data_IF_577858923272
#
_entry.id   IF_577858923272
#
_cell.length_a   1.000
_cell.length_b   1.000
_cell.length_c   1.000
_cell.angle_alpha   90.00
_cell.angle_beta   90.00
_cell.angle_gamma   90.00
#
_symmetry.space_group_name_H-M   'P 1'
#
loop_
_entity.id
_entity.type
_entity.pdbx_description
1 polymer ?
#
# COMPACT_ATOMS: atom_id res chain seq x y z
N UNK A 1 68.55 -4.04 11.01
CA UNK A 1 67.38 -4.54 11.14
C UNK A 1 66.69 -3.52 10.56
N UNK A 2 65.89 -3.68 9.11
CA UNK A 2 65.06 -2.84 8.79
C UNK A 2 63.70 -3.36 8.65
N UNK A 3 62.72 -2.58 9.59
CA UNK A 3 61.46 -3.34 9.62
C UNK A 3 60.67 -2.69 8.41
N UNK A 4 59.59 -3.34 7.36
CA UNK A 4 59.13 -3.35 6.59
C UNK A 4 57.27 -3.48 6.80
N UNK A 5 57.40 -2.17 6.74
CA UNK A 5 55.56 -1.75 6.86
C UNK A 5 54.62 -2.41 5.73
N UNK A 6 54.13 -3.04 5.58
CA UNK A 6 53.54 -3.39 4.39
C UNK A 6 51.85 -2.69 4.86
N UNK A 7 51.61 -1.38 4.09
CA UNK A 7 50.59 -1.04 3.69
C UNK A 7 49.26 -1.94 3.02
N UNK A 8 48.41 -2.22 3.81
CA UNK A 8 47.33 -2.98 2.46
C UNK A 8 46.49 -1.65 2.31
N UNK A 9 46.34 -1.72 0.94
CA UNK A 9 45.31 -1.49 -0.27
C UNK A 9 44.05 -2.01 -0.39
N UNK A 10 42.70 -1.62 0.39
CA UNK A 10 41.15 -1.45 0.15
C UNK A 10 41.15 -1.19 -1.09
N UNK A 11 41.08 -2.03 -2.30
CA UNK A 11 40.32 -1.73 -3.63
C UNK A 11 39.23 -1.62 -3.41
N UNK A 12 38.20 -0.42 -3.26
CA UNK A 12 36.94 0.12 -3.13
C UNK A 12 36.81 -0.15 -4.85
N UNK A 13 36.21 -1.22 -5.01
CA UNK A 13 35.58 -1.57 -6.65
C UNK A 13 34.57 -0.23 -6.78
N UNK A 14 34.41 0.61 -7.64
CA UNK A 14 33.77 2.15 -7.92
C UNK A 14 33.40 1.32 -9.35
N UNK A 15 32.34 0.26 -9.20
CA UNK A 15 31.02 0.15 -10.63
C UNK A 15 30.86 1.15 -11.40
N UNK A 16 31.43 1.69 -12.36
CA UNK A 16 30.63 2.57 -13.13
C UNK A 16 29.36 1.88 -13.70
N UNK A 17 28.36 2.87 -13.42
CA UNK A 17 27.28 2.55 -14.39
C UNK A 17 27.08 3.24 -15.54
N UNK A 18 27.49 2.12 -16.71
CA UNK A 18 27.20 2.24 -18.19
C UNK A 18 25.89 2.19 -18.70
N UNK A 19 25.05 3.51 -18.93
CA UNK A 19 24.24 3.29 -19.74
C UNK A 19 24.01 2.88 -20.60
N UNK A 20 23.70 1.96 -21.39
CA UNK A 20 23.47 1.29 -22.49
C UNK A 20 21.92 1.11 -22.31
N UNK A 21 21.73 1.22 -23.62
CA UNK A 21 19.88 0.97 -24.22
C UNK A 21 19.79 -0.51 -24.71
N UNK A 22 20.26 -1.41 -23.44
CA UNK A 22 20.08 -3.13 -24.43
C UNK A 22 19.15 -3.10 -23.19
N UNK A 23 18.36 -4.84 -23.93
CA UNK A 23 17.51 -4.95 -23.21
C UNK A 23 17.84 -5.56 -21.38
N UNK A 24 16.53 -5.46 -20.80
CA UNK A 24 16.62 -5.57 -19.73
C UNK A 24 17.52 -6.82 -18.75
N UNK A 25 18.38 -6.79 -18.43
CA UNK A 25 18.93 -7.99 -17.79
C UNK A 25 18.90 -8.08 -16.44
N UNK A 26 18.97 -9.41 -16.11
CA UNK A 26 18.33 -9.73 -14.54
C UNK A 26 19.63 -9.33 -13.91
N UNK A 27 19.80 -9.16 -12.71
CA UNK A 27 20.78 -8.88 -11.90
C UNK A 27 20.56 -9.22 -10.55
N UNK A 28 21.56 -9.57 -10.10
CA UNK A 28 21.00 -9.99 -8.55
C UNK A 28 21.26 -11.46 -8.80
N UNK A 29 21.29 -12.24 -9.88
CA UNK A 29 20.64 -14.08 -9.85
C UNK A 29 21.35 -14.42 -9.14
N UNK A 30 22.77 -14.69 -8.66
CA UNK A 30 23.31 -15.52 -7.86
C UNK A 30 23.75 -14.89 -6.57
N UNK A 31 23.20 -14.04 -5.97
CA UNK A 31 23.20 -13.29 -4.97
C UNK A 31 22.06 -13.83 -3.56
N UNK A 32 22.42 -14.37 -2.77
CA UNK A 32 21.49 -14.04 -1.34
C UNK A 32 20.88 -12.79 -1.53
N UNK A 33 21.59 -11.86 -1.55
CA UNK A 33 21.18 -10.61 -1.20
C UNK A 33 21.36 -9.38 -1.97
N UNK A 34 21.07 -8.99 -3.04
CA UNK A 34 20.78 -7.53 -3.76
C UNK A 34 20.38 -6.18 -3.31
N UNK A 35 21.24 -5.57 -3.22
CA UNK A 35 21.32 -4.21 -2.72
C UNK A 35 21.26 -3.52 -4.37
N UNK A 36 20.07 -2.51 -4.42
CA UNK A 36 20.42 -1.13 -5.12
C UNK A 36 20.30 -0.06 -4.55
N UNK A 37 21.14 0.82 -4.60
CA UNK A 37 20.94 2.33 -4.57
C UNK A 37 21.04 3.12 -5.57
N UNK A 38 20.58 3.92 -5.75
CA UNK A 38 20.13 5.63 -6.60
C UNK A 38 19.83 6.58 -5.93
N UNK A 39 19.84 8.06 -7.09
CA UNK A 39 18.70 8.72 -6.71
C UNK A 39 17.66 8.80 -7.04
N UNK A 40 16.78 9.44 -6.50
CA UNK A 40 15.19 9.49 -7.36
C UNK A 40 14.76 10.61 -7.62
N UNK A 41 14.61 11.61 -8.04
CA UNK A 41 13.92 13.16 -8.19
C UNK A 41 12.84 13.19 -7.38
N UNK A 42 12.83 14.01 -6.48
CA UNK A 42 11.21 14.85 -5.51
C UNK A 42 10.33 14.74 -6.68
N UNK A 43 8.65 14.38 -6.50
CA UNK A 43 8.24 14.52 -7.60
C UNK A 43 8.17 12.70 -8.60
N UNK A 44 9.01 12.35 -8.67
CA UNK A 44 9.22 10.69 -9.56
C UNK A 44 8.63 9.98 -8.41
N UNK A 45 8.55 8.88 -9.62
CA UNK A 45 7.48 7.72 -8.87
C UNK A 45 8.98 6.65 -8.88
N UNK A 46 8.68 5.69 -7.69
CA UNK A 46 9.68 4.39 -7.25
C UNK A 46 8.67 3.23 -7.30
N UNK A 47 8.62 2.51 -8.39
CA UNK A 47 7.60 1.47 -8.06
C UNK A 47 8.51 -0.01 -8.02
N UNK A 48 7.83 -0.56 -7.03
CA UNK A 48 8.10 -2.17 -6.80
C UNK A 48 7.59 -3.11 -6.70
N UNK A 49 7.73 -4.31 -7.64
CA UNK A 49 7.47 -5.64 -7.33
C UNK A 49 7.90 -6.57 -7.09
N UNK A 50 7.27 -7.11 -6.64
CA UNK A 50 7.57 -8.60 -6.01
C UNK A 50 6.62 -9.80 -6.43
N UNK A 51 7.07 -10.84 -6.47
CA UNK A 51 5.87 -11.78 -7.04
C UNK A 51 5.37 -12.48 -5.90
N UNK A 52 6.63 -12.79 -4.61
CA UNK A 52 6.66 -13.52 -3.50
C UNK A 52 7.56 -12.85 -2.13
N UNK A 53 6.56 -12.61 -0.86
CA UNK A 53 7.41 -12.07 -0.05
C UNK A 53 7.24 -10.62 0.47
N UNK A 54 7.41 -9.91 1.97
CA UNK A 54 7.06 -8.87 2.02
C UNK A 54 7.91 -7.52 1.18
N UNK A 55 7.58 -6.39 1.32
CA UNK A 55 8.09 -5.12 1.17
C UNK A 55 7.73 -4.37 2.37
N UNK A 56 8.92 -3.56 3.09
CA UNK A 56 8.58 -2.78 4.30
C UNK A 56 9.93 -1.89 3.55
N UNK A 57 8.82 -0.37 3.81
CA UNK A 57 9.23 0.53 2.93
C UNK A 57 9.63 1.60 4.53
N UNK A 58 10.32 2.42 4.53
CA UNK A 58 10.93 3.36 5.35
C UNK A 58 11.40 4.84 5.08
N UNK A 59 11.49 5.82 5.59
CA UNK A 59 12.59 6.79 5.40
C UNK A 59 13.79 6.94 5.18
N UNK A 60 14.30 7.33 4.08
CA UNK A 60 16.04 7.61 4.08
C UNK A 60 16.27 8.52 5.14
N UNK A 61 17.65 8.42 5.62
CA UNK A 61 18.39 9.71 6.28
C UNK A 61 18.53 10.55 5.39
N UNK A 62 18.82 10.42 4.31
CA UNK A 62 19.26 11.53 3.21
C UNK A 62 18.61 11.48 1.84
N UNK A 63 19.15 11.68 0.49
CA UNK A 63 18.48 12.16 -0.87
C UNK A 63 18.93 10.75 -1.47
N UNK A 64 19.38 9.64 -0.73
CA UNK A 64 19.56 8.50 -1.98
C UNK A 64 18.53 7.32 -0.97
N UNK A 65 17.70 6.65 -2.70
CA UNK A 65 17.23 5.53 -2.20
C UNK A 65 17.55 4.47 -2.02
N UNK A 66 17.43 3.14 -1.49
CA UNK A 66 18.23 1.95 -1.14
C UNK A 66 17.20 0.98 -1.38
N UNK A 67 17.33 -0.09 -2.13
CA UNK A 67 16.36 -1.54 -1.94
C UNK A 67 17.66 -2.88 -1.57
N UNK A 68 17.32 -3.14 -0.40
CA UNK A 68 18.12 -4.50 -0.40
C UNK A 68 16.67 -5.46 -0.09
N UNK A 69 17.45 -6.59 -1.05
CA UNK A 69 16.39 -7.72 -1.38
C UNK A 69 16.81 -8.88 -0.75
N UNK A 70 16.18 -9.70 0.07
CA UNK A 70 17.04 -10.94 0.68
C UNK A 70 16.19 -12.16 0.26
N UNK A 71 16.76 -12.96 -0.95
CA UNK A 71 16.10 -13.95 -1.22
C UNK A 71 16.04 -15.25 -0.65
N UNK A 72 15.26 -16.48 0.15
CA UNK A 72 14.94 -17.14 0.76
C UNK A 72 14.25 -18.58 -0.22
N UNK A 73 15.07 -19.70 -0.55
CA UNK A 73 14.72 -20.56 -1.19
C UNK A 73 13.80 -21.92 -0.15
N UNK A 74 12.70 -22.73 -0.74
CA UNK A 74 12.29 -23.87 -0.06
C UNK A 74 11.99 -24.86 -1.08
N UNK A 75 11.99 -25.96 -0.46
CA UNK A 75 11.97 -27.09 -1.47
C UNK A 75 12.75 -27.39 -2.41
N UNK A 76 12.57 -27.72 -3.71
CA UNK A 76 13.48 -27.97 -5.06
C UNK A 76 13.76 -26.56 -5.39
N UNK A 77 13.57 -25.37 -4.90
CA UNK A 77 13.52 -24.07 -5.31
C UNK A 77 15.07 -23.62 -5.12
N UNK A 78 15.79 -22.56 -6.17
CA UNK A 78 17.19 -21.98 -5.92
C UNK A 78 17.09 -20.74 -5.90
N UNK A 79 17.83 -20.15 -5.09
CA UNK A 79 17.91 -18.55 -4.85
C UNK A 79 18.45 -17.87 -6.54
N UNK A 80 18.66 -18.85 -7.56
CA UNK A 80 19.00 -18.15 -8.75
C UNK A 80 18.49 -18.51 -9.73
N UNK A 81 16.96 -18.94 -9.10
CA UNK A 81 15.57 -18.82 -10.38
C UNK A 81 14.76 -17.19 -10.28
N UNK A 82 15.18 -16.70 -9.54
CA UNK A 82 15.07 -15.01 -9.17
C UNK A 82 16.47 -14.47 -8.95
N UNK A 83 15.85 -13.11 -10.24
CA UNK A 83 16.66 -12.08 -10.67
C UNK A 83 15.51 -11.05 -10.30
N UNK A 84 16.66 -9.70 -10.29
CA UNK A 84 15.91 -8.54 -10.37
C UNK A 84 15.93 -7.93 -11.49
N UNK A 85 14.88 -6.88 -12.21
CA UNK A 85 14.87 -5.91 -13.52
C UNK A 85 14.64 -4.48 -12.91
N UNK A 86 15.85 -3.51 -13.18
CA UNK A 86 16.10 -2.59 -12.54
C UNK A 86 15.62 -2.00 -14.15
N UNK A 87 14.99 -1.00 -14.28
CA UNK A 87 14.30 0.36 -15.26
C UNK A 87 14.55 1.76 -14.37
N UNK A 88 15.03 2.93 -15.24
CA UNK A 88 14.60 4.03 -14.85
C UNK A 88 14.60 4.90 -16.37
N UNK A 89 13.55 5.42 -16.04
CA UNK A 89 13.16 6.39 -17.00
C UNK A 89 13.65 7.83 -17.20
N UNK A 90 13.61 8.13 -18.26
CA UNK A 90 14.11 9.65 -18.33
C UNK A 90 13.49 11.25 -17.62
N UNK A 91 12.16 10.41 -17.17
CA UNK A 91 11.88 11.80 -16.11
C UNK A 91 12.54 11.26 -15.19
N UNK A 92 13.30 10.48 -14.51
CA UNK A 92 13.80 10.16 -13.25
C UNK A 92 12.99 8.96 -12.84
N UNK A 93 11.54 8.47 -13.23
CA UNK A 93 10.97 7.12 -12.33
C UNK A 93 12.08 6.38 -12.48
N UNK A 94 12.18 5.15 -11.04
CA UNK A 94 12.28 4.12 -11.01
C UNK A 94 11.76 3.00 -11.06
N UNK A 95 11.63 1.81 -12.04
CA UNK A 95 10.95 0.41 -11.24
C UNK A 95 11.89 -0.68 -11.05
N UNK A 96 11.74 -1.31 -9.98
CA UNK A 96 12.84 -2.47 -9.30
C UNK A 96 11.43 -4.12 -9.32
N UNK A 97 12.00 -4.73 -10.12
CA UNK A 97 10.70 -5.79 -9.59
C UNK A 97 11.42 -7.40 -9.79
N UNK A 98 11.15 -8.25 -8.63
CA UNK A 98 11.48 -9.35 -8.93
C UNK A 98 11.04 -10.47 -9.65
N UNK A 99 11.90 -10.96 -10.39
CA UNK A 99 11.17 -11.96 -11.54
C UNK A 99 12.19 -13.20 -12.10
N UNK A 100 11.38 -14.44 -12.26
CA UNK A 100 12.07 -15.69 -13.27
C UNK A 100 12.72 -15.45 -14.79
N UNK A 101 11.99 -14.62 -15.04
CA UNK A 101 11.48 -14.46 -16.32
C UNK A 101 12.53 -12.76 -16.63
N UNK A 102 13.36 -12.36 -17.92
CA UNK A 102 13.82 -12.09 -18.24
C UNK A 102 12.48 -11.09 -19.59
N UNK A 103 12.48 -9.40 -19.17
CA UNK A 103 11.71 -8.50 -19.99
C UNK A 103 10.19 -8.80 -18.88
N UNK A 104 9.88 -9.15 -17.89
CA UNK A 104 8.36 -9.83 -17.26
C UNK A 104 8.18 -8.91 -16.39
N UNK A 105 8.98 -8.00 -16.20
CA UNK A 105 8.25 -6.61 -14.98
C UNK A 105 6.89 -5.79 -15.56
N UNK A 106 6.45 -6.03 -17.06
CA UNK A 106 5.46 -5.68 -17.37
C UNK A 106 4.16 -5.78 -16.92
N UNK A 107 4.05 -6.37 -15.93
CA UNK A 107 2.41 -6.77 -15.19
C UNK A 107 1.88 -7.49 -16.15
N UNK A 108 1.85 -8.11 -17.45
CA UNK A 108 0.74 -9.17 -17.84
C UNK A 108 1.56 -10.51 -18.34
N UNK A 109 1.27 -11.21 -17.78
CA UNK A 109 1.27 -12.83 -17.60
C UNK A 109 2.14 -14.11 -17.04
N UNK A 110 1.54 -13.93 -15.89
CA UNK A 110 2.21 -15.15 -15.08
C UNK A 110 0.85 -15.93 -15.70
N UNK A 111 1.01 -16.55 -17.21
CA UNK A 111 0.56 -17.82 -17.71
C UNK A 111 1.00 -18.64 -17.13
N UNK A 112 0.45 -19.20 -16.16
CA UNK A 112 0.66 -20.69 -15.29
C UNK A 112 0.98 -21.47 -16.78
N UNK A 113 1.91 -22.41 -16.52
CA UNK A 113 2.20 -23.27 -16.92
C UNK A 113 3.81 -24.03 -16.62
N UNK A 114 4.24 -23.66 -15.52
CA UNK A 114 5.49 -24.27 -14.70
C UNK A 114 5.10 -25.41 -13.65
N UNK A 115 4.45 -26.52 -13.70
CA UNK A 115 4.46 -27.47 -13.10
C UNK A 115 5.09 -27.02 -11.48
N UNK A 116 4.54 -27.48 -10.64
CA UNK A 116 4.29 -27.22 -9.31
C UNK A 116 5.64 -28.11 -8.81
N UNK A 117 6.42 -27.26 -9.12
CA UNK A 117 7.81 -27.59 -8.02
C UNK A 117 7.55 -27.53 -6.84
N UNK A 118 7.87 -28.52 -6.07
CA UNK A 118 7.60 -28.42 -4.36
C UNK A 118 8.50 -27.69 -3.91
N UNK A 119 8.40 -25.82 -3.66
CA UNK A 119 8.93 -24.96 -2.94
C UNK A 119 8.96 -23.97 -3.62
N UNK A 120 9.44 -22.96 -3.38
CA UNK A 120 9.60 -21.52 -4.19
C UNK A 120 10.49 -20.50 -3.47
N UNK A 121 11.12 -19.32 -4.16
CA UNK A 121 11.95 -18.34 -3.72
C UNK A 121 10.81 -17.46 -3.17
N UNK A 122 11.11 -16.85 -1.91
CA UNK A 122 10.40 -15.88 -1.33
C UNK A 122 11.30 -14.74 -1.02
N UNK A 123 11.30 -13.36 -1.68
CA UNK A 123 12.02 -11.88 -1.79
C UNK A 123 11.28 -11.11 -0.60
N UNK A 124 12.25 -11.17 0.57
CA UNK A 124 11.90 -10.01 1.69
C UNK A 124 12.49 -8.34 0.94
N UNK A 125 11.63 -7.34 0.63
CA UNK A 125 12.54 -6.37 0.54
C UNK A 125 12.13 -5.50 1.78
N UNK A 126 13.91 -4.74 1.66
CA UNK A 126 13.64 -3.32 2.74
C UNK A 126 14.00 -2.49 1.76
N UNK A 127 13.15 -1.06 1.88
CA UNK A 127 13.31 -0.04 0.77
C UNK A 127 13.49 1.13 1.27
N UNK A 128 14.12 2.33 1.42
CA UNK A 128 14.53 3.09 1.90
C UNK A 128 14.33 4.50 0.92
N UNK A 129 13.39 5.45 1.42
CA UNK A 129 13.41 6.25 0.03
C UNK A 129 13.44 7.54 0.84
N UNK A 130 13.61 8.85 0.27
CA UNK A 130 13.62 10.20 0.86
C UNK A 130 12.16 11.09 0.19
N UNK A 131 11.92 11.75 0.85
CA UNK A 131 10.81 12.41 0.83
C UNK A 131 10.25 12.92 -0.26
N UNK A 132 9.07 13.34 -0.53
CA UNK A 132 8.76 13.75 -2.03
C UNK A 132 9.13 12.92 -3.27
N UNK A 133 9.43 11.56 -3.12
CA UNK A 133 9.02 10.52 -3.83
C UNK A 133 7.77 9.65 -3.98
N UNK A 134 7.09 9.35 -4.92
CA UNK A 134 6.32 8.81 -5.01
C UNK A 134 5.92 7.23 -4.91
N UNK A 135 4.95 6.79 -4.33
CA UNK A 135 5.63 5.09 -4.23
C UNK A 135 4.33 4.14 -4.91
N UNK A 136 4.67 3.54 -5.50
CA UNK A 136 4.03 2.42 -5.91
C UNK A 136 4.51 1.00 -5.80
N UNK A 137 3.97 0.39 -5.18
CA UNK A 137 4.41 -0.78 -4.57
C UNK A 137 3.48 -2.20 -4.62
N UNK A 138 4.06 -3.21 -4.83
CA UNK A 138 2.98 -4.76 -5.74
C UNK A 138 3.83 -5.83 -4.85
N UNK A 139 3.03 -6.83 -4.44
CA UNK A 139 3.35 -7.62 -4.36
C UNK A 139 2.54 -8.47 -4.37
N UNK A 140 2.87 -10.27 -4.91
CA UNK A 140 1.44 -11.26 -4.95
C UNK A 140 1.37 -11.71 -3.84
N UNK A 141 2.14 -12.17 -2.97
CA UNK A 141 2.07 -12.98 -1.87
C UNK A 141 3.02 -11.77 -0.62
N UNK A 142 2.55 -11.69 0.46
CA UNK A 142 3.23 -11.33 1.35
C UNK A 142 2.78 -9.96 1.95
N UNK A 143 3.06 -9.49 3.18
CA UNK A 143 2.68 -7.80 3.42
C UNK A 143 3.38 -6.49 2.69
N UNK A 144 2.72 -5.72 3.32
CA UNK A 144 3.05 -4.22 2.78
C UNK A 144 3.52 -3.39 3.93
N UNK A 145 4.77 -2.77 4.07
CA UNK A 145 4.35 -2.10 5.45
C UNK A 145 4.90 -0.94 4.77
N UNK A 146 4.45 0.44 4.86
CA UNK A 146 5.06 1.65 4.43
C UNK A 146 4.78 2.74 5.81
N UNK A 147 6.05 3.42 6.38
CA UNK A 147 6.36 4.48 6.92
C UNK A 147 6.81 5.47 6.99
N UNK A 148 6.13 6.65 7.26
CA UNK A 148 6.61 7.73 6.74
C UNK A 148 7.05 8.51 5.84
N UNK A 149 6.02 7.79 5.05
CA UNK A 149 6.35 8.13 3.01
C UNK A 149 5.94 9.84 2.69
N UNK A 150 6.66 10.78 2.43
CA UNK A 150 6.32 11.95 2.58
C UNK A 150 6.12 12.16 1.27
N UNK A 151 5.04 11.90 0.31
CA UNK A 151 4.45 11.73 -0.59
C UNK A 151 3.27 10.36 -1.09
N UNK A 152 2.60 10.54 -2.09
CA UNK A 152 1.49 9.75 -2.50
C UNK A 152 1.87 8.28 -2.65
N UNK A 153 1.25 7.23 -1.84
CA UNK A 153 1.10 5.77 -1.84
C UNK A 153 0.63 4.82 -2.46
N UNK A 154 0.73 3.96 -3.23
CA UNK A 154 0.01 3.44 -4.14
C UNK A 154 0.63 1.76 -3.97
N UNK A 155 -0.07 0.86 -2.84
CA UNK A 155 -0.12 -0.25 -2.06
C UNK A 155 -0.94 -1.67 -2.24
N UNK A 156 0.03 -2.80 -3.32
CA UNK A 156 -1.18 -3.89 -3.31
C UNK A 156 -0.25 -5.04 -3.28
N UNK A 157 -1.54 -5.82 -2.74
CA UNK A 157 -1.03 -7.17 -2.37
C UNK A 157 -2.14 -8.10 -3.10
N UNK A 158 -1.66 -8.99 -3.25
CA UNK A 158 -2.82 -10.62 -4.10
C UNK A 158 -3.32 -10.93 -2.21
N UNK A 159 -2.15 -11.16 -1.46
CA UNK A 159 -2.52 -12.05 -0.57
C UNK A 159 -1.61 -11.83 0.70
N UNK A 160 -1.71 -11.02 1.72
CA UNK A 160 -1.32 -10.22 2.70
C UNK A 160 -2.01 -9.04 3.39
N UNK A 161 -1.42 -8.60 4.59
CA UNK A 161 -1.26 -7.62 5.34
C UNK A 161 -1.28 -6.27 4.45
N UNK A 162 -1.67 -4.93 4.56
CA UNK A 162 -1.17 -3.13 3.99
C UNK A 162 -1.28 -2.59 5.10
N UNK A 163 0.09 -1.88 5.45
CA UNK A 163 0.07 -1.38 6.91
C UNK A 163 0.45 -0.01 6.27
N UNK A 164 -0.16 1.08 6.52
CA UNK A 164 0.56 2.21 5.78
C UNK A 164 0.22 3.92 7.15
N UNK A 165 1.59 4.31 7.19
CA UNK A 165 1.49 4.79 8.30
C UNK A 165 2.28 6.60 8.27
N UNK A 166 1.80 7.15 8.71
CA UNK A 166 2.74 8.78 8.80
C UNK A 166 2.65 8.98 7.22
N UNK A 167 1.57 9.47 6.28
CA UNK A 167 1.86 10.07 4.93
C UNK A 167 1.30 11.25 4.27
N UNK A 168 1.67 11.63 3.75
CA UNK A 168 1.90 13.20 3.66
C UNK A 168 1.23 13.45 2.65
N UNK A 169 0.72 12.34 1.49
CA UNK A 169 -0.04 12.53 0.28
C UNK A 169 -1.12 11.59 0.27
N UNK A 170 -1.97 11.36 -0.76
CA UNK A 170 -2.51 10.40 -1.39
C UNK A 170 -2.42 9.53 -0.95
N UNK A 171 -3.29 8.05 -0.36
CA UNK A 171 -2.95 6.81 0.52
C UNK A 171 -4.35 5.70 -0.23
N UNK A 172 -3.75 5.08 -1.62
CA UNK A 172 -4.47 3.98 -1.85
C UNK A 172 -3.58 2.54 -2.15
N UNK A 173 -4.78 1.57 -1.09
CA UNK A 173 -4.39 0.21 -1.22
C UNK A 173 -5.38 -0.45 -1.34
N UNK A 174 -5.02 -1.73 -1.84
CA UNK A 174 -5.53 -2.72 -2.28
C UNK A 174 -5.04 -4.27 -2.32
N UNK A 175 -6.07 -5.44 -1.92
CA UNK A 175 -5.59 -6.48 -1.48
C UNK A 175 -6.83 -7.25 -1.54
N UNK A 176 -6.52 -8.55 -2.19
CA UNK A 176 -7.22 -9.94 -2.35
C UNK A 176 -7.60 -10.05 -0.90
N UNK A 177 -6.76 -10.17 -0.44
CA UNK A 177 -6.89 -11.05 0.72
C UNK A 177 -6.34 -10.82 1.91
N UNK A 178 -6.40 -9.71 3.37
CA UNK A 178 -5.37 -9.64 4.26
C UNK A 178 -6.47 -8.35 4.80
N UNK A 179 -5.98 -8.05 6.01
CA UNK A 179 -6.22 -7.10 6.87
C UNK A 179 -5.26 -5.54 6.04
N UNK A 180 -6.43 -4.15 6.61
CA UNK A 180 -5.34 -3.13 5.74
C UNK A 180 -5.71 -2.26 7.10
N UNK A 181 -4.47 -1.74 7.52
CA UNK A 181 -4.65 -0.52 8.36
C UNK A 181 -3.95 0.75 7.66
N UNK A 182 -4.26 1.72 8.48
CA UNK A 182 -4.23 2.95 7.71
C UNK A 182 -3.98 3.59 8.06
N UNK A 183 -3.16 4.76 8.96
CA UNK A 183 -3.20 5.74 10.07
C UNK A 183 -2.36 6.91 9.35
N UNK A 184 -2.83 8.05 9.93
CA UNK A 184 -2.06 9.67 9.86
C UNK A 184 -1.88 10.01 8.47
N UNK A 185 -2.63 9.80 7.80
CA UNK A 185 -2.43 10.48 6.32
C UNK A 185 -3.28 11.49 6.27
N UNK A 186 -2.44 12.83 6.19
CA UNK A 186 -3.13 14.08 5.92
C UNK A 186 -3.97 14.37 4.66
N UNK A 187 -4.21 13.34 3.46
CA UNK A 187 -4.50 13.71 2.19
C UNK A 187 -5.72 12.21 2.12
N UNK A 188 -6.25 12.34 1.26
CA UNK A 188 -7.22 11.45 0.35
C UNK A 188 -6.81 9.51 0.70
N UNK A 189 -7.92 8.85 1.47
CA UNK A 189 -7.40 7.75 1.72
C UNK A 189 -8.07 6.91 0.56
N UNK A 190 -8.29 6.36 -0.10
CA UNK A 190 -8.75 4.75 -0.50
C UNK A 190 -8.55 3.31 -0.33
N UNK A 191 -9.09 2.82 0.27
CA UNK A 191 -8.41 1.36 0.34
C UNK A 191 -10.02 0.17 -0.55
N UNK A 192 -9.08 -0.47 -0.77
CA UNK A 192 -9.75 -2.03 -1.17
C UNK A 192 -9.47 -2.88 -1.06
N UNK A 193 -10.79 -4.11 -0.12
CA UNK A 193 -10.04 -5.61 0.17
C UNK A 193 -10.87 -6.36 -0.27
N UNK A 194 -10.48 -8.09 -0.61
CA UNK A 194 -11.80 -8.60 -1.03
C UNK A 194 -12.53 -9.44 0.22
N UNK A 195 -11.26 -9.75 1.13
CA UNK A 195 -11.87 -10.28 2.48
C UNK A 195 -10.50 -10.27 3.44
N UNK A 196 -11.24 -8.73 4.68
CA UNK A 196 -9.88 -9.13 5.46
C UNK A 196 -10.69 -7.33 6.23
N UNK A 197 -10.16 -6.92 7.54
CA UNK A 197 -10.87 -5.66 8.31
C UNK A 197 -9.86 -4.73 7.70
N UNK A 198 -10.87 -3.40 7.97
CA UNK A 198 -9.95 -2.21 7.85
C UNK A 198 -10.01 -1.28 8.70
N UNK A 199 -8.93 -0.90 9.18
CA UNK A 199 -8.80 0.20 10.76
C UNK A 199 -8.15 1.11 9.70
N UNK A 200 -8.70 2.41 9.38
CA UNK A 200 -8.38 4.03 8.81
C UNK A 200 -8.58 4.58 10.14
N UNK A 201 -7.03 5.24 10.70
CA UNK A 201 -7.09 6.59 11.20
C UNK A 201 -6.40 7.50 10.19
N UNK A 202 -7.48 8.44 10.32
CA UNK A 202 -7.07 9.92 9.02
C UNK A 202 -7.09 11.12 10.25
N UNK A 203 -6.01 12.21 9.85
CA UNK A 203 -6.58 13.21 10.48
C UNK A 203 -6.84 14.36 9.53
N UNK A 204 -7.00 14.30 7.81
CA UNK A 204 -7.55 15.64 7.55
C UNK A 204 -8.60 15.01 6.12
N UNK A 205 -8.02 13.94 5.36
CA UNK A 205 -8.79 13.76 4.02
C UNK A 205 -9.86 12.61 3.83
N UNK A 206 -10.39 13.13 2.86
CA UNK A 206 -11.70 12.08 2.65
C UNK A 206 -11.31 10.70 2.45
N UNK A 207 -12.29 9.69 2.83
CA UNK A 207 -11.94 8.44 3.25
C UNK A 207 -12.78 7.59 2.15
N UNK A 208 -12.58 6.94 1.61
CA UNK A 208 -13.23 5.71 0.33
C UNK A 208 -13.00 4.07 0.84
N UNK A 209 -13.59 3.81 0.92
CA UNK A 209 -13.30 2.25 1.86
C UNK A 209 -14.42 0.96 1.13
N UNK A 210 -13.51 0.04 0.49
CA UNK A 210 -14.65 -1.07 0.08
C UNK A 210 -14.25 -2.62 0.30
N UNK A 211 -14.91 -3.04 0.92
CA UNK A 211 -14.40 -4.86 1.56
C UNK A 211 -15.48 -5.78 1.07
N UNK A 212 -14.93 -6.95 0.73
CA UNK A 212 -16.05 -7.80 0.36
C UNK A 212 -16.87 -8.60 1.23
N UNK A 213 -16.16 -8.84 2.29
CA UNK A 213 -15.92 -9.00 3.87
C UNK A 213 -14.91 -8.70 4.75
N UNK A 214 -15.45 -8.66 5.59
CA UNK A 214 -14.95 -7.69 6.91
C UNK A 214 -15.56 -6.25 7.33
N UNK A 215 -14.77 -6.40 8.36
CA UNK A 215 -14.83 -5.13 9.55
C UNK A 215 -14.25 -3.65 8.75
N UNK A 216 -15.44 -2.69 8.81
CA UNK A 216 -14.57 -1.41 8.57
C UNK A 216 -14.99 -0.64 9.66
N UNK A 217 -13.36 0.13 10.31
CA UNK A 217 -13.49 0.96 11.49
C UNK A 217 -12.61 2.01 10.96
N UNK A 218 -13.38 3.15 10.85
CA UNK A 218 -12.97 4.35 10.71
C UNK A 218 -13.07 5.24 11.60
N UNK A 219 -12.10 5.95 12.04
CA UNK A 219 -11.78 7.55 12.99
C UNK A 219 -11.12 8.24 12.40
N UNK A 220 -11.83 9.81 11.95
CA UNK A 220 -11.57 10.99 11.92
C UNK A 220 -11.46 11.85 12.85
N UNK A 221 -10.66 12.23 13.20
CA UNK A 221 -10.17 13.48 14.10
C UNK A 221 -10.41 14.81 14.25
N UNK A 222 -10.33 14.84 12.48
CA UNK A 222 -10.65 16.45 11.68
C UNK A 222 -10.83 15.97 10.48
N UNK A 223 -11.62 16.70 10.07
CA UNK A 223 -12.23 16.69 8.16
C UNK A 223 -12.39 18.46 7.68
N UNK A 224 -11.05 18.60 6.92
CA UNK A 224 -10.41 19.45 6.42
C UNK A 224 -11.28 19.64 4.88
N UNK A 225 -11.07 18.57 4.19
CA UNK A 225 -12.33 18.36 2.90
C UNK A 225 -13.34 18.24 3.13
N UNK A 226 -14.21 19.08 1.74
CA UNK A 226 -15.23 18.50 1.69
C UNK A 226 -15.99 17.61 0.44
N UNK A 227 -15.68 16.91 0.55
CA UNK A 227 -15.55 15.53 -0.36
C UNK A 227 -16.52 14.61 -0.04
N UNK A 228 -17.40 13.96 -0.81
CA UNK A 228 -18.23 13.00 -0.46
C UNK A 228 -17.01 11.46 -0.18
N UNK A 229 -17.83 11.03 0.98
CA UNK A 229 -17.56 9.71 1.55
C UNK A 229 -18.02 8.61 1.31
N UNK A 230 -17.32 7.58 0.94
CA UNK A 230 -18.06 6.28 0.83
C UNK A 230 -17.58 5.05 1.27
N UNK A 231 -17.64 4.06 2.39
CA UNK A 231 -18.07 2.88 3.00
C UNK A 231 -18.93 1.67 2.75
N UNK A 232 -18.40 1.08 2.28
CA UNK A 232 -19.21 -0.27 1.82
C UNK A 232 -18.57 -1.66 1.83
N UNK A 233 -18.69 -2.83 2.42
CA UNK A 233 -18.98 -4.31 2.62
C UNK A 233 -20.06 -4.95 2.14
N UNK A 234 -19.96 -6.16 1.41
CA UNK A 234 -20.61 -7.00 1.32
C UNK A 234 -21.34 -7.63 2.47
N UNK A 235 -19.74 -8.07 3.60
CA UNK A 235 -20.61 -8.70 4.82
C UNK A 235 -19.75 -8.30 6.05
N UNK A 236 -19.49 -8.11 7.17
CA UNK A 236 -19.28 -6.65 7.91
C UNK A 236 -20.22 -5.64 8.89
N UNK A 237 -19.69 -5.25 9.61
CA UNK A 237 -20.16 -3.91 10.48
C UNK A 237 -19.52 -3.09 9.90
N UNK A 238 -19.87 -1.65 9.88
CA UNK A 238 -19.14 -0.65 9.53
C UNK A 238 -19.16 0.39 10.81
N UNK A 239 -18.11 0.92 11.39
CA UNK A 239 -18.11 1.58 12.34
C UNK A 239 -17.45 3.44 12.17
N UNK A 240 -18.30 4.19 11.99
CA UNK A 240 -17.60 5.67 11.47
C UNK A 240 -17.43 6.18 12.81
N UNK A 241 -16.41 6.91 12.97
CA UNK A 241 -16.43 7.66 14.21
C UNK A 241 -15.82 9.05 13.38
N UNK A 242 -16.93 10.16 13.38
CA UNK A 242 -16.89 11.69 13.00
C UNK A 242 -16.40 12.84 14.02
N UNK A 243 -15.69 13.38 13.44
CA UNK A 243 -15.89 14.70 14.69
C UNK A 243 -17.07 15.46 14.81
N UNK A 244 -17.59 16.15 15.66
CA UNK A 244 -18.85 16.21 16.92
C UNK A 244 -19.08 17.08 15.95
N UNK A 245 -18.19 18.13 15.33
CA UNK A 245 -18.54 19.40 14.54
C UNK A 245 -19.22 19.00 12.86
N UNK A 246 -19.47 17.79 12.64
CA UNK A 246 -19.75 17.07 11.42
C UNK A 246 -21.07 17.81 10.77
N UNK A 247 -20.99 17.75 9.19
CA UNK A 247 -22.03 18.43 8.22
C UNK A 247 -22.05 17.36 7.50
N UNK A 248 -23.02 17.19 7.13
CA UNK A 248 -23.16 16.32 5.86
C UNK A 248 -24.39 15.73 5.09
N UNK A 249 -24.77 14.94 4.14
CA UNK A 249 -26.15 14.29 4.01
C UNK A 249 -25.81 12.55 4.29
N UNK A 250 -26.35 12.02 4.77
CA UNK A 250 -26.20 10.57 5.00
C UNK A 250 -27.17 10.11 4.15
N UNK A 251 -26.07 8.86 3.12
CA UNK A 251 -27.50 7.43 2.70
C UNK A 251 -27.10 6.84 3.63
N UNK A 252 -27.34 5.59 4.39
CA UNK A 252 -26.93 4.67 5.01
C UNK A 252 -27.82 3.85 4.30
N UNK A 253 -27.86 2.36 4.02
CA UNK A 253 -28.62 0.99 3.66
C UNK A 253 -27.48 -0.18 4.28
N UNK A 254 -28.58 -1.17 4.67
CA UNK A 254 -28.12 -2.26 4.98
C UNK A 254 -29.43 -3.27 4.47
N UNK A 255 -28.95 -4.69 3.80
CA UNK A 255 -29.66 -6.10 3.34
C UNK A 255 -30.42 -6.13 5.32
N UNK A 256 -29.90 -6.56 5.79
CA UNK A 256 -29.63 -7.41 7.14
C UNK A 256 -28.46 -6.54 8.65
N UNK A 257 -29.30 -5.75 9.22
CA UNK A 257 -28.67 -5.19 10.49
C UNK A 257 -29.38 -3.62 11.07
N UNK A 258 -28.97 -2.90 11.25
CA UNK A 258 -29.80 -2.05 12.06
C UNK A 258 -28.24 -0.87 11.66
N UNK A 259 -28.88 0.69 11.61
CA UNK A 259 -28.08 1.63 11.03
C UNK A 259 -28.58 2.61 12.58
N UNK A 260 -27.34 2.78 13.36
CA UNK A 260 -27.02 3.75 14.85
C UNK A 260 -26.62 4.95 14.27
N UNK A 261 -26.52 6.10 15.09
CA UNK A 261 -26.03 7.31 15.09
C UNK A 261 -26.13 8.16 16.63
N UNK A 262 -25.26 8.67 16.81
CA UNK A 262 -24.74 9.60 17.65
C UNK A 262 -25.03 11.41 17.50
N UNK A 263 -25.53 11.21 15.92
CA UNK A 263 -25.76 12.26 15.33
C UNK A 263 -27.36 12.57 15.20
N UNK A 264 -27.72 13.99 15.56
CA UNK A 264 -29.00 13.72 15.27
C UNK A 264 -29.76 14.27 13.73
N UNK A 265 -30.28 13.30 13.57
CA UNK A 265 -30.61 13.20 11.60
C UNK A 265 -31.78 13.97 11.62
N UNK A 266 -31.84 14.67 10.78
CA UNK A 266 -32.91 14.92 10.11
C UNK A 266 -33.80 14.33 9.00
N UNK A 267 -34.22 13.32 9.06
CA UNK A 267 -35.02 12.10 8.03
C UNK A 267 -34.87 12.80 6.97
N UNK A 268 -34.80 12.64 5.99
CA UNK A 268 -35.62 12.85 4.21
C UNK A 268 -36.67 11.59 3.83
N UNK A 269 -38.12 11.90 3.97
CA UNK A 269 -38.71 11.17 3.11
C UNK A 269 -39.19 9.54 4.37
N UNK A 270 -39.42 8.80 4.27
CA UNK A 270 -40.03 8.04 5.14
C UNK A 270 -38.73 7.15 5.94
N UNK A 271 -39.30 6.89 7.21
CA UNK A 271 -38.52 6.10 8.28
C UNK A 271 -38.57 4.87 7.74
N UNK A 272 -37.07 4.45 7.32
CA UNK A 272 -36.55 2.57 6.67
C UNK A 272 -35.85 2.03 8.06
N UNK A 273 -36.00 0.92 9.06
CA UNK A 273 -34.48 0.67 9.67
C UNK A 273 -33.36 0.44 8.54
N UNK A 274 -33.64 0.26 7.70
CA UNK A 274 -32.79 -0.68 6.80
C UNK A 274 -31.67 0.71 5.84
N UNK A 275 -33.15 1.52 5.50
CA UNK A 275 -32.69 2.69 4.55
C UNK A 275 -32.86 3.84 4.94
N UNK A 276 -31.87 4.52 5.56
CA UNK A 276 -31.73 5.97 5.98
C UNK A 276 -30.97 6.77 4.77
N UNK A 277 -32.20 8.42 4.66
CA UNK A 277 -31.68 9.64 4.29
C UNK A 277 -32.32 10.26 5.12
N UNK A 278 -30.34 11.38 5.51
CA UNK A 278 -30.64 12.16 6.29
C UNK A 278 -30.06 13.53 6.38
N UNK A 279 -30.31 14.21 6.89
CA UNK A 279 -29.23 16.06 6.92
C UNK A 279 -28.51 15.73 8.20
N UNK A 280 -27.31 15.59 8.20
CA UNK A 280 -26.56 16.14 9.57
C UNK A 280 -25.97 17.10 9.65
N UNK A 281 -26.51 17.79 10.64
CA UNK A 281 -26.89 19.65 11.09
C UNK A 281 -26.91 20.39 10.15
N UNK A 282 -25.95 21.34 9.04
CA UNK A 282 -26.66 22.12 8.15
C UNK A 282 -26.62 21.28 6.66
N UNK A 283 -26.31 20.00 7.11
CA UNK A 283 -25.95 19.11 5.47
C UNK A 283 -24.41 19.48 5.21
N UNK A 284 -24.18 18.88 3.85
CA UNK A 284 -22.91 19.49 3.28
C UNK A 284 -22.43 17.88 2.12
N UNK A 285 -21.60 17.64 2.30
CA UNK A 285 -20.85 16.10 1.54
C UNK A 285 -21.39 15.20 1.51
N UNK A 286 -22.09 14.26 0.73
CA UNK A 286 -22.22 13.16 0.83
C UNK A 286 -21.89 12.13 1.98
N UNK A 287 -22.20 11.40 2.63
CA UNK A 287 -21.80 10.06 3.30
C UNK A 287 -22.55 8.79 2.55
N UNK A 288 -21.93 7.85 2.33
CA UNK A 288 -22.67 6.95 1.61
C UNK A 288 -22.24 5.68 2.35
N UNK A 289 -23.34 4.95 2.87
CA UNK A 289 -22.97 3.68 3.62
C UNK A 289 -23.76 2.71 2.84
N UNK A 290 -22.68 1.54 2.84
CA UNK A 290 -23.76 0.08 2.12
C UNK A 290 -23.02 -0.89 3.37
N UNK A 291 -24.04 -1.97 3.50
CA UNK A 291 -23.21 -3.70 3.44
C UNK A 291 -24.81 -4.00 3.39
N UNK A 292 -24.43 -5.51 2.82
CA UNK A 292 -25.54 -6.56 2.44
C UNK A 292 -25.59 -7.19 4.14
N UNK A 293 -24.82 -7.83 5.21
CA UNK A 293 -25.15 -7.81 6.24
C UNK A 293 -24.24 -7.53 7.60
N UNK A 294 -24.69 -6.53 8.20
CA UNK A 294 -24.21 -6.07 9.33
C UNK A 294 -25.10 -4.43 9.63
N UNK A 295 -23.87 -4.19 10.41
CA UNK A 295 -24.78 -2.44 11.36
C UNK A 295 -24.10 -2.03 10.80
N UNK A 296 -24.79 -0.44 10.87
CA UNK A 296 -23.58 0.76 10.89
C UNK A 296 -24.36 1.23 12.13
N UNK A 297 -22.60 2.04 13.08
CA UNK A 297 -22.75 2.83 13.80
C UNK A 297 -21.96 3.85 13.35
N UNK A 298 -22.50 5.42 13.54
CA UNK A 298 -21.64 6.62 13.32
C UNK A 298 -21.79 6.88 14.66
N UNK A 299 -20.50 7.05 15.34
CA UNK A 299 -20.00 7.79 16.36
C UNK A 299 -19.51 9.64 16.51
N UNK A 300 -20.12 10.52 17.51
CA UNK A 300 -19.57 11.09 17.61
C UNK A 300 -17.84 11.15 18.41
N UNK A 301 -16.54 11.99 17.32
CA UNK A 301 -15.58 11.81 18.27
C UNK A 301 -15.08 12.89 19.12
#
# INVERSE_FOLDING_TARGET
MRSTTRLLFSALALTAVHSSLAGAQLVGRNETVYTWRGSIPNGAQFTIRNFNGPIDVRPASGNSSELRAEKRASGDASITDVGFEVRQSSNGDVEICSTRIEGSCNGDRHRGDDGWRRGGVSVAMTVLVPRGVRLKIATGNGAVSVDRAGSDVQASTGNGRVRVVETEGQVRVSTGNGDVEVRNVKDRVHVSTGNGDVDVVTVEGPVEVSSGNGDIDVRMSALKARDDMQFSTGSGDVLLTLPANYNGELEASTGNGSIRSDFDLKIKGQLNPRRIRATIGTGGPLLRMSTGNGQFEIRKG
#
